data_IF_032639834587
#
_entry.id   IF_032639834587
#
_cell.length_a   1.000
_cell.length_b   1.000
_cell.length_c   1.000
_cell.angle_alpha   90.00
_cell.angle_beta   90.00
_cell.angle_gamma   90.00
#
_symmetry.space_group_name_H-M   'P 1'
#
loop_
_entity.id
_entity.type
_entity.pdbx_description
1 polymer ?
#
# COMPACT_ATOMS: atom_id res chain seq x y z
N UNK A 1 -122.87 31.72 17.17
CA UNK A 1 -123.27 33.05 16.04
C UNK A 1 -121.91 33.11 15.93
N UNK A 2 -121.59 33.58 14.33
CA UNK A 2 -120.44 34.40 13.96
C UNK A 2 -119.61 33.25 13.57
N UNK A 3 -118.86 32.73 12.74
CA UNK A 3 -118.54 33.15 11.13
C UNK A 3 -117.38 33.97 11.44
N UNK A 4 -116.15 33.69 10.88
CA UNK A 4 -115.11 33.93 9.57
C UNK A 4 -113.76 34.06 9.34
N UNK A 5 -112.85 32.95 8.66
CA UNK A 5 -112.22 33.29 7.73
C UNK A 5 -110.85 33.62 7.95
N UNK A 6 -109.68 33.30 7.47
CA UNK A 6 -108.85 33.59 6.22
C UNK A 6 -107.86 34.51 6.97
N UNK A 7 -106.39 34.10 6.41
CA UNK A 7 -104.89 34.66 6.01
C UNK A 7 -103.73 34.11 6.71
N UNK A 8 -103.59 33.17 5.27
CA UNK A 8 -101.87 32.63 5.34
C UNK A 8 -101.25 34.06 4.95
N UNK A 9 -100.33 34.28 6.23
CA UNK A 9 -98.92 34.95 5.79
C UNK A 9 -98.13 34.39 5.99
N UNK A 10 -96.74 33.82 5.31
CA UNK A 10 -95.63 33.72 4.84
C UNK A 10 -94.81 34.51 5.09
N UNK A 11 -93.64 34.90 6.38
CA UNK A 11 -93.06 35.36 6.46
C UNK A 11 -91.75 34.93 6.44
N UNK A 12 -90.38 35.28 5.37
CA UNK A 12 -89.87 35.13 4.56
C UNK A 12 -88.72 35.29 5.80
N UNK A 13 -88.16 33.93 6.14
CA UNK A 13 -86.55 34.50 7.32
C UNK A 13 -85.69 34.29 6.49
N UNK A 14 -84.80 35.05 6.07
CA UNK A 14 -83.35 35.32 5.55
C UNK A 14 -82.05 34.67 6.45
N UNK A 15 -81.80 33.24 6.07
CA UNK A 15 -80.97 32.80 6.59
C UNK A 15 -79.33 33.37 5.92
N UNK A 16 -79.08 34.47 6.82
CA UNK A 16 -77.59 34.52 6.75
C UNK A 16 -76.89 33.15 7.03
N UNK A 17 -76.51 32.54 5.95
CA UNK A 17 -75.71 30.94 6.15
C UNK A 17 -74.03 31.96 5.97
N UNK A 18 -73.81 32.49 7.57
CA UNK A 18 -72.45 32.21 7.96
C UNK A 18 -71.58 31.03 7.66
N UNK A 19 -70.62 31.29 6.77
CA UNK A 19 -69.65 29.59 6.59
C UNK A 19 -69.02 29.64 7.25
N UNK A 20 -69.20 29.13 8.78
CA UNK A 20 -68.05 29.08 9.70
C UNK A 20 -67.08 27.98 9.24
N UNK A 21 -65.61 29.09 9.40
CA UNK A 21 -64.57 28.43 8.60
C UNK A 21 -63.67 27.33 9.82
N UNK A 22 -63.94 26.25 9.46
CA UNK A 22 -63.28 25.13 10.54
C UNK A 22 -62.27 25.58 10.75
N UNK A 23 -61.52 26.05 11.94
CA UNK A 23 -60.08 26.52 12.02
C UNK A 23 -59.23 25.35 12.80
N UNK A 24 -58.19 25.16 12.61
CA UNK A 24 -57.59 24.45 13.07
C UNK A 24 -56.93 24.69 14.74
N UNK A 25 -57.05 23.50 15.26
CA UNK A 25 -56.68 23.94 16.63
C UNK A 25 -55.30 23.26 17.19
N UNK A 26 -54.30 23.62 17.59
CA UNK A 26 -52.37 23.38 18.04
C UNK A 26 -52.91 23.30 19.67
N UNK A 27 -52.13 22.72 20.22
CA UNK A 27 -51.71 22.36 21.07
C UNK A 27 -50.08 22.29 21.80
N UNK A 28 -49.35 22.83 22.49
CA UNK A 28 -48.01 22.83 22.88
C UNK A 28 -48.06 22.91 24.27
N UNK A 29 -47.04 22.63 24.84
CA UNK A 29 -46.30 23.22 26.13
C UNK A 29 -44.92 24.28 26.24
N UNK A 30 -45.10 25.21 26.92
CA UNK A 30 -44.53 26.29 26.87
C UNK A 30 -43.13 26.09 27.78
N UNK A 31 -41.81 26.74 27.88
CA UNK A 31 -40.77 26.75 29.13
C UNK A 31 -41.52 26.64 30.50
N UNK A 32 -42.52 26.97 30.83
CA UNK A 32 -42.98 26.90 32.17
C UNK A 32 -44.11 25.85 32.54
N UNK A 33 -44.21 24.69 31.63
CA UNK A 33 -44.62 23.94 31.50
C UNK A 33 -46.33 23.92 31.19
N UNK A 34 -46.72 25.19 31.07
CA UNK A 34 -47.92 25.37 30.52
C UNK A 34 -48.68 24.85 29.36
N UNK A 35 -49.78 24.52 29.38
CA UNK A 35 -50.08 23.61 28.19
C UNK A 35 -51.06 25.05 27.34
N UNK A 36 -50.86 24.83 26.05
CA UNK A 36 -51.76 26.33 25.50
C UNK A 36 -52.40 25.57 24.61
N UNK A 37 -53.54 26.43 24.13
CA UNK A 37 -54.35 25.24 22.67
C UNK A 37 -54.89 26.89 22.37
N UNK A 38 -54.50 27.05 20.44
CA UNK A 38 -54.76 28.18 19.86
C UNK A 38 -55.09 28.06 18.07
N UNK A 39 -55.92 28.75 17.68
CA UNK A 39 -56.29 28.48 17.12
C UNK A 39 -55.01 28.73 15.07
N UNK A 40 -54.40 29.57 15.96
CA UNK A 40 -53.37 29.82 15.72
C UNK A 40 -51.86 29.67 16.36
N UNK A 41 -50.84 29.23 15.65
CA UNK A 41 -49.39 28.49 16.52
C UNK A 41 -48.70 30.41 16.17
N UNK A 42 -48.65 30.69 17.51
CA UNK A 42 -47.24 32.01 17.45
C UNK A 42 -46.20 31.49 16.48
N UNK A 43 -45.29 31.82 15.53
CA UNK A 43 -43.84 32.05 15.29
C UNK A 43 -42.92 31.61 15.95
N UNK A 44 -43.13 32.12 17.18
CA UNK A 44 -42.44 31.69 18.57
C UNK A 44 -42.51 30.16 19.13
N UNK A 45 -43.31 29.48 19.09
CA UNK A 45 -43.25 27.95 19.19
C UNK A 45 -43.36 26.88 18.48
N UNK A 46 -42.71 27.32 16.98
CA UNK A 46 -42.83 26.53 15.70
C UNK A 46 -41.83 25.45 16.01
N UNK A 47 -40.83 25.25 16.70
CA UNK A 47 -39.57 24.72 16.90
C UNK A 47 -40.02 23.50 18.03
N UNK A 48 -40.92 23.68 18.99
CA UNK A 48 -41.41 22.83 19.73
C UNK A 48 -42.40 21.36 18.89
N UNK A 49 -42.15 20.70 20.26
CA UNK A 49 -43.41 19.55 19.71
C UNK A 49 -45.01 19.77 20.11
N UNK A 50 -45.90 19.72 19.00
CA UNK A 50 -47.24 20.18 18.80
C UNK A 50 -48.10 19.19 18.71
N UNK A 51 -49.31 19.35 19.31
CA UNK A 51 -50.44 18.09 18.47
C UNK A 51 -51.93 18.94 17.62
N UNK A 52 -52.23 18.81 16.87
CA UNK A 52 -52.86 19.16 15.74
C UNK A 52 -54.26 18.40 16.22
N UNK A 53 -55.51 19.09 16.63
CA UNK A 53 -56.62 18.63 17.07
C UNK A 53 -57.69 18.93 16.60
N UNK A 54 -58.89 18.10 16.23
CA UNK A 54 -60.01 18.22 15.20
C UNK A 54 -60.86 19.18 16.39
N UNK A 55 -62.16 19.03 15.90
CA UNK A 55 -63.53 20.24 16.54
C UNK A 55 -63.52 19.17 17.63
N UNK A 56 -62.98 17.94 17.49
CA UNK A 56 -63.93 17.39 18.96
C UNK A 56 -62.50 17.23 19.83
N UNK A 57 -61.67 18.09 19.85
CA UNK A 57 -60.30 18.19 20.67
C UNK A 57 -59.81 16.43 20.37
N UNK A 58 -59.74 15.62 19.54
CA UNK A 58 -58.95 14.51 19.38
C UNK A 58 -57.68 14.85 18.23
N UNK A 59 -56.61 14.36 18.48
CA UNK A 59 -55.03 14.73 18.31
C UNK A 59 -55.68 14.04 17.25
N UNK A 60 -55.44 15.00 16.05
CA UNK A 60 -55.03 13.89 14.50
C UNK A 60 -54.06 14.04 13.83
N UNK A 61 -53.04 14.68 14.28
CA UNK A 61 -51.55 15.08 14.06
C UNK A 61 -50.87 15.04 15.41
N UNK A 62 -49.38 14.65 15.39
CA UNK A 62 -48.42 15.16 16.02
C UNK A 62 -47.69 15.47 15.53
N UNK A 63 -46.78 16.69 15.92
CA UNK A 63 -45.30 16.83 15.84
C UNK A 63 -44.34 17.41 16.48
N UNK A 64 -43.31 16.44 16.03
CA UNK A 64 -42.35 16.88 17.28
C UNK A 64 -40.84 18.00 17.32
N UNK A 65 -40.52 18.16 18.69
CA UNK A 65 -40.54 19.09 18.87
C UNK A 65 -38.81 19.51 17.65
N UNK A 66 -38.49 20.16 17.22
CA UNK A 66 -37.37 20.60 16.40
C UNK A 66 -35.98 19.85 17.34
N UNK A 67 -35.22 18.85 16.48
CA UNK A 67 -34.06 18.04 16.88
C UNK A 67 -33.04 19.45 17.37
N UNK A 68 -32.07 19.28 18.32
CA UNK A 68 -30.85 20.16 18.71
C UNK A 68 -30.03 20.24 17.56
N UNK A 69 -29.35 21.23 17.52
CA UNK A 69 -28.30 20.80 17.05
C UNK A 69 -26.90 19.97 17.35
N UNK A 70 -26.75 19.65 18.22
CA UNK A 70 -26.43 18.39 18.50
C UNK A 70 -26.54 16.80 18.10
N UNK A 71 -28.27 16.51 18.56
CA UNK A 71 -29.06 15.63 17.70
C UNK A 71 -28.42 15.25 16.42
N UNK A 72 -28.73 16.97 15.69
CA UNK A 72 -28.73 17.05 14.41
C UNK A 72 -27.29 16.16 13.50
N UNK A 73 -25.67 16.69 14.31
CA UNK A 73 -24.96 16.68 14.53
C UNK A 73 -24.70 14.99 14.44
N UNK A 74 -25.36 14.68 15.45
CA UNK A 74 -24.67 13.05 15.52
C UNK A 74 -25.49 11.99 14.81
N UNK A 75 -26.74 12.55 14.19
CA UNK A 75 -27.31 11.76 13.06
C UNK A 75 -26.41 12.07 11.74
N UNK A 76 -26.32 13.14 11.20
CA UNK A 76 -25.27 13.13 10.20
C UNK A 76 -23.85 12.38 10.15
N UNK A 77 -23.29 12.72 11.34
CA UNK A 77 -22.02 11.52 11.83
C UNK A 77 -22.87 10.09 11.88
N UNK A 78 -23.33 9.71 12.65
CA UNK A 78 -24.05 8.25 12.10
C UNK A 78 -24.22 7.64 10.79
N UNK A 79 -24.87 8.54 9.78
CA UNK A 79 -25.23 8.98 8.58
C UNK A 79 -24.25 8.29 7.64
N UNK A 80 -23.14 9.25 8.04
CA UNK A 80 -21.31 9.32 7.26
C UNK A 80 -21.02 8.05 8.03
N UNK A 81 -20.93 7.61 8.83
CA UNK A 81 -20.27 6.27 8.61
C UNK A 81 -21.02 5.17 8.50
N UNK A 82 -22.29 5.08 8.83
CA UNK A 82 -23.35 4.09 7.90
C UNK A 82 -22.59 3.93 6.34
N UNK A 83 -22.67 5.14 5.67
CA UNK A 83 -22.42 5.40 4.12
C UNK A 83 -20.65 4.88 3.80
N UNK A 84 -19.95 5.27 4.94
CA UNK A 84 -18.49 4.62 4.75
C UNK A 84 -18.59 3.10 4.62
N UNK A 85 -19.48 2.68 5.98
CA UNK A 85 -19.29 1.39 6.09
C UNK A 85 -19.75 0.34 4.48
N UNK A 86 -20.87 1.27 4.46
CA UNK A 86 -21.79 0.46 3.05
C UNK A 86 -20.38 0.64 1.54
N UNK A 87 -20.33 1.49 1.35
CA UNK A 87 -19.17 2.04 0.57
C UNK A 87 -17.79 0.96 0.52
N UNK A 88 -17.21 0.71 1.87
CA UNK A 88 -15.97 -0.16 1.60
C UNK A 88 -16.88 -1.39 1.63
N UNK A 89 -18.25 -2.07 1.98
CA UNK A 89 -18.38 -3.73 1.76
C UNK A 89 -18.80 -3.68 0.26
N UNK A 90 -19.34 -2.55 -0.61
CA UNK A 90 -19.92 -2.37 -1.73
C UNK A 90 -18.54 -2.41 -2.68
N UNK A 91 -17.40 -1.88 -2.10
CA UNK A 91 -15.92 -1.92 -2.63
C UNK A 91 -15.43 -3.25 -2.61
N UNK A 92 -15.26 -3.84 -1.56
CA UNK A 92 -15.18 -5.09 -0.82
C UNK A 92 -15.80 -6.45 -1.64
N UNK A 93 -17.28 -6.63 -1.99
CA UNK A 93 -17.57 -7.15 -3.06
C UNK A 93 -17.33 -7.22 -4.43
N UNK A 94 -17.13 -5.96 -4.87
CA UNK A 94 -16.69 -5.87 -6.14
C UNK A 94 -15.02 -6.45 -6.44
N UNK A 95 -14.37 -6.27 -5.32
CA UNK A 95 -13.04 -7.05 -5.52
C UNK A 95 -13.52 -8.32 -5.70
N UNK A 96 -14.28 -8.78 -4.52
CA UNK A 96 -14.39 -9.94 -4.46
C UNK A 96 -14.89 -11.02 -5.70
N UNK A 97 -16.04 -10.00 -6.44
CA UNK A 97 -16.50 -10.71 -8.11
C UNK A 97 -15.43 -10.58 -9.04
N UNK A 98 -14.44 -9.47 -8.81
CA UNK A 98 -13.67 -9.62 -10.05
C UNK A 98 -12.32 -11.18 -9.47
N UNK A 99 -12.37 -11.47 -8.53
CA UNK A 99 -11.54 -12.22 -7.52
C UNK A 99 -11.35 -13.66 -8.80
N UNK A 100 -13.02 -13.69 -8.12
CA UNK A 100 -13.47 -15.13 -8.22
C UNK A 100 -14.37 -15.07 -9.72
N UNK A 101 -13.77 -14.13 -10.89
CA UNK A 101 -14.02 -14.35 -12.55
C UNK A 101 -12.95 -14.55 -12.67
N UNK A 102 -11.78 -13.71 -12.63
CA UNK A 102 -10.41 -13.71 -13.05
C UNK A 102 -9.78 -15.23 -13.11
N UNK A 103 -10.17 -15.96 -11.75
CA UNK A 103 -9.30 -16.81 -11.69
C UNK A 103 -10.30 -18.10 -11.09
N UNK A 104 -10.66 -19.11 -11.62
CA UNK A 104 -10.87 -20.22 -11.50
C UNK A 104 -11.08 -21.33 -10.01
N UNK A 105 -9.65 -21.34 -9.94
CA UNK A 105 -8.92 -22.34 -9.56
C UNK A 105 -7.56 -21.80 -8.33
N UNK A 106 -7.08 -22.55 -7.21
CA UNK A 106 -6.25 -21.73 -6.94
C UNK A 106 -4.74 -21.41 -7.93
N UNK A 107 -4.37 -23.28 -8.32
CA UNK A 107 -4.04 -22.91 -9.59
C UNK A 107 -3.69 -21.68 -10.33
N UNK A 108 -4.71 -21.29 -11.09
CA UNK A 108 -4.92 -20.25 -12.02
C UNK A 108 -4.50 -19.07 -11.53
N UNK A 109 -3.95 -18.79 -9.70
CA UNK A 109 -3.36 -17.21 -9.27
C UNK A 109 -2.07 -17.81 -8.70
N UNK A 110 -2.17 -19.14 -8.44
CA UNK A 110 0.01 -19.46 -8.70
C UNK A 110 0.89 -19.50 -10.06
N UNK A 111 -0.31 -19.91 -10.99
CA UNK A 111 0.46 -19.75 -11.83
C UNK A 111 0.77 -17.93 -12.88
N UNK A 112 -0.55 -17.87 -12.52
CA UNK A 112 -0.21 -15.89 -13.11
C UNK A 112 0.90 -15.24 -11.60
N UNK A 113 0.32 -15.90 -11.10
CA UNK A 113 1.62 -15.04 -9.92
C UNK A 113 3.39 -15.72 -10.23
N UNK A 114 3.68 -16.88 -10.84
CA UNK A 114 4.70 -17.18 -10.82
C UNK A 114 5.48 -17.01 -12.54
N UNK A 115 4.37 -16.51 -13.51
CA UNK A 115 4.63 -16.29 -14.47
C UNK A 115 4.98 -14.76 -14.75
N UNK A 116 4.29 -13.11 -13.72
CA UNK A 116 4.80 -12.23 -13.60
C UNK A 116 6.27 -12.56 -12.96
N UNK A 117 6.19 -12.93 -11.86
CA UNK A 117 7.60 -13.75 -10.94
C UNK A 117 8.84 -13.71 -11.63
N UNK A 118 8.67 -14.82 -12.67
CA UNK A 118 9.07 -15.13 -13.39
C UNK A 118 9.80 -14.20 -15.06
N UNK A 119 9.25 -13.12 -14.78
CA UNK A 119 9.22 -12.16 -16.31
C UNK A 119 10.08 -11.10 -15.52
N UNK A 120 9.82 -10.45 -14.02
CA UNK A 120 10.97 -9.75 -13.59
C UNK A 120 12.08 -10.66 -13.28
N UNK A 121 12.08 -11.76 -13.17
CA UNK A 121 13.28 -12.68 -12.92
C UNK A 121 14.19 -12.66 -14.53
N UNK A 122 13.62 -12.54 -15.64
CA UNK A 122 14.43 -12.26 -16.59
C UNK A 122 14.94 -11.08 -16.91
N UNK A 123 14.51 -10.16 -16.28
CA UNK A 123 15.40 -9.10 -16.11
C UNK A 123 16.26 -8.63 -15.33
N UNK A 124 16.02 -9.65 -14.30
CA UNK A 124 17.49 -9.59 -13.32
C UNK A 124 18.42 -10.28 -13.62
N UNK A 125 18.33 -11.40 -14.37
CA UNK A 125 18.75 -12.29 -15.42
C UNK A 125 19.83 -11.61 -16.22
N UNK A 126 19.20 -10.69 -16.81
CA UNK A 126 19.93 -9.71 -17.96
C UNK A 126 20.29 -8.93 -17.51
N UNK A 127 20.31 -8.06 -16.26
CA UNK A 127 20.74 -6.93 -15.43
C UNK A 127 22.35 -7.82 -15.08
N UNK A 128 22.05 -9.08 -14.26
CA UNK A 128 23.13 -9.34 -13.86
C UNK A 128 24.53 -9.82 -15.06
N UNK A 129 23.75 -10.37 -15.95
CA UNK A 129 25.01 -10.18 -17.47
C UNK A 129 25.46 -9.01 -17.59
N UNK A 130 24.43 -8.25 -17.57
CA UNK A 130 25.23 -6.61 -17.99
C UNK A 130 25.99 -6.37 -17.00
N UNK A 131 26.13 -6.38 -15.90
CA UNK A 131 27.15 -6.49 -14.41
C UNK A 131 28.26 -7.12 -14.85
N UNK A 132 28.20 -8.60 -15.38
CA UNK A 132 29.69 -8.95 -15.47
C UNK A 132 30.67 -8.47 -16.78
N UNK A 133 29.62 -7.97 -17.57
CA UNK A 133 30.69 -7.31 -19.12
C UNK A 133 30.66 -5.89 -17.89
N UNK A 134 29.87 -5.13 -17.45
CA UNK A 134 30.91 -4.06 -17.21
C UNK A 134 32.39 -3.79 -15.98
N UNK A 135 31.98 -4.95 -15.04
CA UNK A 135 33.33 -5.44 -14.11
C UNK A 135 34.59 -5.95 -15.14
N UNK A 136 33.83 -7.09 -16.00
CA UNK A 136 35.48 -7.16 -16.63
C UNK A 136 35.88 -5.62 -17.68
N UNK A 137 35.08 -4.93 -18.71
CA UNK A 137 35.44 -3.43 -18.56
C UNK A 137 36.19 -2.67 -18.12
N UNK A 138 35.57 -2.86 -16.49
CA UNK A 138 36.31 -2.17 -15.51
C UNK A 138 37.38 -2.46 -14.97
N UNK A 139 37.98 -4.06 -14.68
CA UNK A 139 38.90 -5.02 -14.32
C UNK A 139 40.06 -4.19 -16.01
N UNK A 140 39.74 -4.33 -16.49
CA UNK A 140 40.42 -4.15 -18.05
C UNK A 140 40.91 -2.55 -17.78
N UNK A 141 40.01 -1.42 -17.40
CA UNK A 141 40.94 0.04 -17.96
C UNK A 141 41.53 0.05 -16.88
N UNK A 142 40.69 -0.61 -15.57
CA UNK A 142 42.08 -0.17 -14.22
C UNK A 142 43.31 -1.00 -14.58
N UNK A 143 43.32 -1.62 -14.80
CA UNK A 143 44.78 -2.47 -15.19
C UNK A 143 45.64 -1.45 -16.04
N UNK A 144 44.97 -1.30 -17.14
CA UNK A 144 45.70 -0.33 -17.80
C UNK A 144 46.27 1.35 -17.51
N UNK A 145 45.34 1.46 -16.69
CA UNK A 145 45.63 2.71 -16.11
C UNK A 145 46.93 2.19 -14.84
N UNK A 146 46.31 1.39 -14.26
CA UNK A 146 47.73 1.21 -13.26
C UNK A 146 49.51 0.81 -14.41
N UNK A 147 49.17 0.02 -15.32
CA UNK A 147 50.49 -0.34 -15.89
C UNK A 147 51.10 1.06 -16.75
N UNK A 148 50.09 2.15 -16.53
CA UNK A 148 50.69 3.61 -17.19
C UNK A 148 51.63 3.75 -16.43
N UNK A 149 50.80 4.29 -15.34
CA UNK A 149 51.39 4.82 -14.03
C UNK A 149 52.88 4.16 -13.69
N UNK A 150 52.73 3.06 -13.58
CA UNK A 150 53.42 2.06 -13.05
C UNK A 150 55.23 2.11 -14.21
N UNK A 151 54.73 2.55 -15.88
CA UNK A 151 55.36 2.84 -16.45
C UNK A 151 55.84 4.73 -16.68
N UNK A 152 55.67 4.74 -15.72
CA UNK A 152 55.80 6.61 -15.28
C UNK A 152 55.25 7.44 -16.07
N UNK A 153 53.87 6.93 -17.09
CA UNK A 153 52.99 7.67 -17.94
C UNK A 153 51.55 8.34 -17.23
N UNK A 154 51.62 9.64 -17.60
CA UNK A 154 50.24 10.17 -16.49
C UNK A 154 48.65 9.15 -17.48
N UNK A 155 47.87 8.65 -16.46
CA UNK A 155 46.45 8.36 -17.08
C UNK A 155 46.14 9.38 -17.52
N UNK A 156 45.11 9.59 -18.70
CA UNK A 156 44.30 10.67 -19.38
C UNK A 156 43.39 11.11 -18.28
N UNK A 157 43.00 12.24 -18.39
CA UNK A 157 41.41 12.73 -17.60
C UNK A 157 40.63 12.54 -18.48
N UNK A 158 40.14 11.74 -19.40
CA UNK A 158 39.38 11.24 -20.68
C UNK A 158 39.21 9.80 -19.98
N UNK A 159 40.64 8.83 -19.78
CA UNK A 159 40.51 7.33 -19.13
C UNK A 159 40.05 7.65 -17.74
N UNK A 160 40.21 8.46 -17.10
CA UNK A 160 39.96 8.62 -15.99
C UNK A 160 38.15 9.02 -15.56
N UNK A 161 37.34 9.72 -16.27
CA UNK A 161 36.08 10.10 -16.80
C UNK A 161 35.82 8.93 -16.63
N UNK A 162 36.04 7.97 -18.23
CA UNK A 162 35.23 6.94 -18.67
C UNK A 162 34.83 5.57 -17.72
N UNK A 163 36.66 6.04 -16.00
CA UNK A 163 35.82 4.81 -15.66
C UNK A 163 35.04 5.03 -14.73
N UNK A 164 35.16 6.68 -14.16
CA UNK A 164 34.33 7.05 -13.18
C UNK A 164 32.77 7.16 -13.68
N UNK A 165 32.68 7.16 -15.15
CA UNK A 165 31.18 6.49 -15.79
C UNK A 165 31.08 5.03 -15.93
N UNK A 166 31.90 4.15 -16.27
CA UNK A 166 31.54 2.80 -16.10
C UNK A 166 31.31 2.42 -14.16
N UNK A 167 32.03 2.77 -13.27
CA UNK A 167 31.47 2.63 -12.24
C UNK A 167 29.98 3.37 -11.75
N UNK A 168 29.51 4.14 -12.27
CA UNK A 168 28.29 4.91 -11.91
C UNK A 168 27.39 3.73 -12.90
N UNK A 169 27.57 3.23 -13.64
CA UNK A 169 26.73 2.45 -14.25
C UNK A 169 26.41 0.87 -13.94
N UNK A 170 27.53 0.59 -12.96
CA UNK A 170 27.84 -0.75 -12.53
C UNK A 170 26.74 -0.36 -11.34
N UNK A 171 26.73 0.69 -10.52
CA UNK A 171 25.69 1.11 -9.46
C UNK A 171 24.63 1.13 -9.84
N UNK A 172 24.62 1.96 -10.96
CA UNK A 172 22.83 1.60 -11.72
C UNK A 172 22.13 0.70 -11.75
N UNK A 173 23.14 -0.26 -12.22
CA UNK A 173 22.73 -1.90 -12.68
C UNK A 173 22.21 -2.24 -11.18
N UNK A 174 22.74 -2.44 -10.26
CA UNK A 174 22.71 -2.68 -8.64
C UNK A 174 21.51 -2.46 -8.30
N UNK A 175 21.37 -1.32 -8.17
CA UNK A 175 20.16 -0.55 -7.81
C UNK A 175 18.89 -1.19 -8.68
N UNK A 176 19.23 -1.20 -10.07
CA UNK A 176 17.91 -1.88 -10.40
C UNK A 176 17.78 -3.50 -10.28
N UNK A 177 18.57 -3.95 -9.65
CA UNK A 177 18.28 -5.28 -9.26
C UNK A 177 17.39 -5.35 -7.73
N UNK A 178 18.30 -4.43 -7.36
CA UNK A 178 17.19 -4.20 -5.54
C UNK A 178 15.67 -3.86 -6.32
N UNK A 179 15.54 -2.68 -6.88
CA UNK A 179 13.97 -2.08 -7.26
C UNK A 179 13.10 -3.62 -8.10
N UNK A 180 14.10 -4.15 -8.85
CA UNK A 180 13.10 -5.56 -9.25
C UNK A 180 12.69 -6.88 -8.06
N UNK A 181 14.02 -6.60 -6.83
CA UNK A 181 13.60 -7.57 -5.88
C UNK A 181 12.23 -7.29 -5.35
N UNK A 182 12.59 -5.78 -4.92
CA UNK A 182 11.22 -5.28 -4.02
C UNK A 182 9.59 -5.19 -5.38
N UNK A 183 10.33 -5.50 -6.27
CA UNK A 183 8.32 -5.75 -7.36
C UNK A 183 8.41 -6.93 -7.33
N UNK A 184 9.33 -8.04 -7.30
CA UNK A 184 9.25 -9.60 -6.86
C UNK A 184 7.83 -9.40 -5.76
N UNK A 185 8.47 -8.86 -4.52
CA UNK A 185 8.13 -9.17 -3.41
C UNK A 185 6.80 -7.90 -3.33
N UNK A 186 6.42 -7.12 -4.08
CA UNK A 186 5.10 -6.55 -3.89
C UNK A 186 3.79 -7.62 -5.31
N UNK A 187 4.62 -8.27 -5.85
CA UNK A 187 3.61 -9.44 -6.32
C UNK A 187 3.53 -10.95 -5.74
N UNK A 188 4.40 -11.19 -4.92
CA UNK A 188 4.27 -12.13 -3.67
C UNK A 188 3.20 -11.81 -2.79
N UNK A 189 3.04 -10.44 -2.18
CA UNK A 189 2.14 -10.35 -1.01
C UNK A 189 0.84 -9.59 -1.84
N UNK A 190 0.65 -9.25 -3.10
CA UNK A 190 -0.50 -8.98 -3.53
C UNK A 190 -1.40 -10.22 -3.91
N UNK A 191 -0.74 -11.67 -4.31
CA UNK A 191 -1.17 -12.40 -5.19
C UNK A 191 -1.13 -13.48 -3.42
N UNK A 192 -0.56 -13.01 -2.00
CA UNK A 192 -0.84 -13.82 -1.19
C UNK A 192 -1.80 -13.16 -0.46
N UNK A 193 -2.20 -12.19 -1.27
CA UNK A 193 -3.31 -11.50 -0.35
C UNK A 193 -4.57 -12.47 -1.32
N UNK A 194 -4.87 -12.21 -1.99
CA UNK A 194 -5.92 -12.49 -4.01
C UNK A 194 -5.81 -14.24 -3.05
N UNK A 195 -5.15 -14.99 -3.07
CA UNK A 195 -4.97 -16.26 -2.72
C UNK A 195 -5.78 -16.84 -1.33
N UNK A 196 -5.20 -15.88 -0.28
CA UNK A 196 -5.75 -15.80 1.70
C UNK A 196 -7.52 -15.38 0.71
N UNK A 197 -7.40 -14.44 0.06
CA UNK A 197 -9.62 -13.89 0.02
C UNK A 197 -9.98 -14.78 -0.60
N UNK A 198 -9.26 -15.87 -1.67
CA UNK A 198 -9.65 -16.49 -2.74
C UNK A 198 -10.27 -17.77 -1.48
N UNK A 199 -9.64 -18.50 -1.29
CA UNK A 199 -9.57 -19.56 -0.32
C UNK A 199 -10.78 -19.29 0.81
N UNK A 200 -10.66 -17.99 1.61
CA UNK A 200 -11.61 -17.64 2.22
C UNK A 200 -13.30 -18.14 1.50
N UNK A 201 -13.20 -17.05 0.54
CA UNK A 201 -14.51 -17.33 -0.68
C UNK A 201 -14.96 -18.69 -1.38
N UNK A 202 -14.11 -19.24 -1.29
CA UNK A 202 -14.32 -20.80 -1.39
C UNK A 202 -14.48 -21.66 -0.36
N UNK A 203 -14.14 -21.26 0.54
CA UNK A 203 -14.44 -22.20 1.75
C UNK A 203 -13.40 -23.45 2.14
N UNK A 204 -12.06 -23.19 1.34
CA UNK A 204 -11.38 -23.89 1.49
C UNK A 204 -9.84 -24.17 3.14
N UNK A 205 -10.47 -25.09 3.05
CA UNK A 205 -9.30 -25.68 4.18
C UNK A 205 -7.97 -25.50 3.45
N UNK A 206 -6.72 -24.83 4.42
CA UNK A 206 -5.28 -24.70 3.87
C UNK A 206 -4.40 -24.97 5.44
N UNK A 207 -3.84 -25.70 5.30
CA UNK A 207 -2.80 -25.62 6.54
C UNK A 207 -1.19 -24.56 5.91
N UNK A 208 -1.32 -23.91 4.94
CA UNK A 208 -0.26 -22.60 4.84
C UNK A 208 -0.92 -21.35 4.91
N UNK A 209 -0.25 -20.58 5.37
CA UNK A 209 -0.76 -18.83 5.62
C UNK A 209 0.49 -18.44 3.96
N UNK A 210 -0.14 -18.10 2.98
CA UNK A 210 0.45 -17.25 1.66
C UNK A 210 1.18 -15.95 2.01
N UNK A 211 0.35 -15.52 2.82
CA UNK A 211 1.38 -14.11 3.46
C UNK A 211 2.54 -14.38 4.18
N UNK A 212 2.70 -15.32 5.12
CA UNK A 212 4.00 -15.64 5.80
C UNK A 212 5.10 -16.48 4.54
N UNK A 213 4.66 -17.12 3.58
CA UNK A 213 5.33 -17.86 2.44
C UNK A 213 5.27 -16.70 1.80
N UNK A 214 4.89 -15.29 1.76
CA UNK A 214 5.62 -14.51 0.83
C UNK A 214 6.32 -13.66 1.61
N UNK A 215 6.54 -13.12 2.86
CA UNK A 215 7.14 -12.78 3.87
C UNK A 215 8.89 -13.40 3.86
N UNK A 216 8.81 -14.61 4.01
CA UNK A 216 9.69 -15.83 4.11
C UNK A 216 10.45 -15.45 2.72
N UNK A 217 9.85 -15.83 1.88
CA UNK A 217 10.43 -15.09 0.54
C UNK A 217 11.31 -13.84 0.13
N UNK A 218 10.57 -13.06 0.92
CA UNK A 218 11.27 -11.22 0.31
C UNK A 218 12.56 -11.54 1.41
N UNK A 219 12.34 -11.92 2.68
CA UNK A 219 13.56 -11.81 3.28
C UNK A 219 14.66 -12.46 3.33
N UNK A 220 14.45 -13.42 2.56
CA UNK A 220 15.16 -14.49 2.16
C UNK A 220 15.93 -14.13 1.01
N UNK A 221 15.33 -13.22 -0.28
CA UNK A 221 15.66 -12.24 -1.53
C UNK A 221 16.39 -11.10 -1.14
N UNK A 222 16.22 -10.33 0.21
CA UNK A 222 17.27 -9.36 -0.27
C UNK A 222 18.08 -9.45 1.40
N UNK A 223 17.94 -10.75 1.93
CA UNK A 223 19.46 -11.26 2.84
C UNK A 223 20.87 -10.51 2.76
N UNK A 224 21.14 -10.02 1.35
CA UNK A 224 22.42 -9.56 1.13
C UNK A 224 21.85 -8.05 0.15
N UNK A 225 21.07 -7.21 1.06
CA UNK A 225 20.84 -6.09 1.22
C UNK A 225 21.05 -5.17 2.91
N UNK A 226 21.66 -4.25 2.67
CA UNK A 226 21.94 -3.91 4.06
C UNK A 226 21.15 -2.52 3.92
N UNK A 227 19.90 -1.89 4.89
CA UNK A 227 19.11 -0.33 4.71
C UNK A 227 20.23 0.22 5.77
N UNK A 228 20.17 1.63 5.29
CA UNK A 228 20.96 2.65 6.29
C UNK A 228 19.58 3.56 6.18
N UNK A 229 19.78 4.14 7.76
CA UNK A 229 18.91 5.29 7.78
C UNK A 229 19.25 6.59 7.18
N UNK A 230 20.64 6.52 6.78
CA UNK A 230 21.26 7.99 5.75
C UNK A 230 22.17 7.65 5.29
N UNK A 231 22.83 8.47 4.94
CA UNK A 231 24.37 8.02 4.21
C UNK A 231 25.70 8.42 4.76
N UNK A 232 25.35 9.13 6.09
CA UNK A 232 26.49 9.67 7.18
C UNK A 232 26.14 8.13 8.88
N UNK A 233 25.11 7.40 8.42
CA UNK A 233 25.10 6.18 9.21
C UNK A 233 25.63 5.09 8.48
N UNK A 234 25.87 5.43 7.14
CA UNK A 234 26.62 4.25 6.64
C UNK A 234 27.67 3.94 6.73
N UNK A 235 28.39 5.13 7.25
CA UNK A 235 29.83 4.71 7.30
C UNK A 235 30.24 3.92 7.98
N UNK A 236 29.66 3.28 8.78
CA UNK A 236 30.13 2.36 9.76
C UNK A 236 29.93 0.95 9.73
N UNK A 237 28.62 0.65 8.78
CA UNK A 237 28.67 -0.32 8.43
C UNK A 237 29.37 -0.82 6.90
N UNK A 238 29.42 0.25 6.16
CA UNK A 238 30.13 -0.07 5.08
C UNK A 238 31.79 -0.40 5.45
N UNK A 239 32.30 0.42 6.50
CA UNK A 239 33.66 -0.34 6.89
C UNK A 239 33.59 -1.99 7.21
N UNK A 240 32.41 -2.49 8.02
CA UNK A 240 32.08 -3.73 8.34
C UNK A 240 31.92 -4.25 6.91
N UNK A 241 31.46 -3.89 5.94
CA UNK A 241 31.21 -4.40 4.76
C UNK A 241 32.18 -5.07 4.15
N UNK A 242 32.91 -3.64 4.04
CA UNK A 242 34.74 -4.01 3.28
C UNK A 242 35.11 -5.32 4.04
N UNK A 243 35.34 -5.34 5.40
CA UNK A 243 35.70 -6.42 6.53
C UNK A 243 34.99 -7.62 5.83
N UNK A 244 33.57 -7.58 6.01
CA UNK A 244 33.22 -9.00 5.78
C UNK A 244 33.83 -9.23 4.42
N UNK A 245 33.36 -8.85 3.57
CA UNK A 245 33.88 -9.10 1.67
C UNK A 245 35.27 -9.62 1.87
N UNK A 246 36.18 -8.82 2.79
CA UNK A 246 37.68 -9.63 3.12
C UNK A 246 37.73 -11.12 3.73
N UNK A 247 36.63 -11.28 4.68
CA UNK A 247 36.51 -12.34 5.33
C UNK A 247 36.01 -13.95 4.27
N UNK A 248 35.17 -13.43 3.32
CA UNK A 248 34.19 -14.23 2.83
C UNK A 248 34.36 -14.59 1.62
N UNK A 249 34.84 -13.99 0.83
CA UNK A 249 35.81 -13.70 -0.63
C UNK A 249 37.05 -14.62 -0.61
N UNK A 250 37.24 -15.48 -1.64
CA UNK A 250 38.49 -16.02 -1.64
C UNK A 250 39.21 -15.62 -2.99
N UNK A 251 38.63 -14.55 -4.15
CA UNK A 251 39.36 -14.06 -4.89
C UNK A 251 40.07 -12.95 -4.33
N UNK A 252 41.23 -12.25 -4.91
CA UNK A 252 41.69 -10.90 -4.23
C UNK A 252 40.63 -10.01 -4.73
N UNK A 253 40.99 -8.65 -3.92
CA UNK A 253 40.39 -7.12 -4.42
C UNK A 253 40.89 -6.62 -5.28
N UNK A 254 40.43 -6.62 -6.51
CA UNK A 254 40.88 -5.93 -7.51
C UNK A 254 40.68 -3.65 -7.86
N UNK A 255 39.20 -3.70 -6.88
CA UNK A 255 38.89 -2.69 -7.15
C UNK A 255 38.48 -2.17 -5.14
N UNK A 256 39.09 -0.92 -5.08
CA UNK A 256 38.86 -0.97 -3.75
C UNK A 256 38.26 1.22 -4.06
N UNK A 257 36.74 1.18 -3.94
CA UNK A 257 36.82 2.81 -4.45
C UNK A 257 35.68 3.41 -2.96
N UNK A 258 35.37 4.34 -3.14
CA UNK A 258 34.38 4.89 -1.65
C UNK A 258 33.60 4.23 -2.00
N UNK A 259 32.60 4.41 -2.87
CA UNK A 259 31.42 3.34 -2.93
C UNK A 259 30.77 2.22 -3.44
N UNK A 260 31.99 1.49 -3.89
CA UNK A 260 31.96 -0.07 -4.47
C UNK A 260 33.62 -0.21 -4.24
N UNK A 261 33.56 -1.96 -3.92
CA UNK A 261 34.95 -2.58 -3.70
C UNK A 261 34.90 -4.04 -4.58
N UNK A 262 35.02 -4.55 -5.24
CA UNK A 262 35.17 -5.71 -6.41
C UNK A 262 36.25 -6.29 -6.10
N UNK A 263 35.77 -7.46 -5.98
CA UNK A 263 37.02 -9.11 -5.99
C UNK A 263 36.93 -9.20 -7.40
N UNK A 264 38.54 -10.42 -7.86
CA UNK A 264 38.83 -10.60 -9.09
C UNK A 264 37.44 -11.52 -9.31
N UNK A 265 37.36 -11.92 -10.10
CA UNK A 265 36.35 -13.05 -11.23
C UNK A 265 36.50 -14.24 -10.74
N UNK A 266 35.62 -15.29 -10.60
CA UNK A 266 36.19 -16.87 -9.35
C UNK A 266 36.80 -17.41 -11.23
N UNK A 267 37.67 -18.15 -10.76
CA UNK A 267 38.99 -18.70 -11.50
C UNK A 267 39.01 -20.16 -11.36
N UNK A 268 38.80 -20.76 -10.28
CA UNK A 268 38.95 -21.46 -9.88
C UNK A 268 37.67 -22.45 -9.52
N UNK A 269 37.52 -23.68 -9.07
CA UNK A 269 36.27 -24.12 -8.53
C UNK A 269 36.41 -23.71 -6.75
N UNK A 270 35.07 -23.61 -6.35
CA UNK A 270 34.94 -23.49 -5.19
C UNK A 270 35.63 -21.78 -4.82
N UNK A 271 36.29 -21.23 -5.84
CA UNK A 271 35.82 -19.27 -5.99
C UNK A 271 34.83 -18.92 -5.87
N UNK A 272 34.74 -17.95 -4.50
CA UNK A 272 33.73 -16.81 -4.39
C UNK A 272 34.24 -15.27 -4.33
N UNK A 273 33.76 -14.63 -5.62
CA UNK A 273 33.98 -13.17 -5.68
C UNK A 273 32.75 -12.75 -5.26
N UNK A 274 32.94 -11.40 -3.95
CA UNK A 274 32.05 -10.98 -3.78
C UNK A 274 32.60 -9.48 -4.28
N UNK A 275 31.21 -8.86 -4.27
CA UNK A 275 31.24 -7.55 -4.79
C UNK A 275 30.29 -6.23 -4.21
N UNK A 276 30.66 -5.42 -3.42
CA UNK A 276 29.83 -4.79 -2.24
C UNK A 276 29.85 -3.10 -2.88
N UNK A 277 28.21 -2.25 -2.70
CA UNK A 277 28.27 -1.40 -3.66
C UNK A 277 26.87 -0.61 -2.37
N UNK A 278 28.10 0.50 -2.14
CA UNK A 278 26.75 1.67 -1.35
C UNK A 278 26.18 2.65 -2.17
N UNK A 279 25.05 2.26 -2.61
CA UNK A 279 24.33 3.27 -2.87
C UNK A 279 22.79 4.26 -2.75
N UNK A 280 23.30 5.33 -3.11
CA UNK A 280 22.39 6.15 -2.75
C UNK A 280 20.77 6.08 -3.12
N UNK A 281 19.81 6.21 -2.86
CA UNK A 281 18.91 6.51 -3.54
C UNK A 281 17.95 7.68 -2.76
N UNK A 282 18.14 8.84 -4.16
CA UNK A 282 18.31 10.10 -3.58
C UNK A 282 16.23 10.70 -3.37
N UNK A 283 15.75 9.27 -4.31
CA UNK A 283 14.41 10.08 -4.43
C UNK A 283 13.52 9.51 -2.92
N UNK A 284 13.87 8.31 -2.41
CA UNK A 284 13.73 8.06 -0.90
C UNK A 284 14.95 8.26 0.16
N UNK A 285 15.89 9.31 0.20
CA UNK A 285 16.74 9.52 1.24
C UNK A 285 17.21 8.86 2.24
N UNK A 286 17.90 7.54 0.95
CA UNK A 286 18.02 6.29 1.86
C UNK A 286 19.55 5.49 1.42
N UNK A 287 20.03 4.98 1.89
CA UNK A 287 21.57 4.50 1.09
C UNK A 287 21.24 2.96 1.67
N UNK A 288 21.55 2.24 0.73
CA UNK A 288 22.09 0.77 0.90
C UNK A 288 23.21 0.19 0.77
N UNK A 289 23.47 -0.70 1.63
CA UNK A 289 24.48 -1.39 1.27
C UNK A 289 24.27 -2.81 0.58
N UNK A 290 24.60 -3.37 -0.96
CA UNK A 290 24.39 -4.28 -1.58
C UNK A 290 25.52 -4.98 -1.01
N UNK A 291 25.18 -6.70 -1.39
CA UNK A 291 26.29 -7.68 -1.80
C UNK A 291 25.72 -8.20 -3.01
N UNK A 292 26.63 -8.48 -4.23
CA UNK A 292 26.64 -9.41 -4.92
C UNK A 292 27.58 -10.51 -4.75
N UNK A 293 27.25 -11.73 -5.21
CA UNK A 293 28.18 -12.64 -4.65
C UNK A 293 28.19 -13.57 -6.37
N UNK A 294 29.31 -13.94 -7.23
CA UNK A 294 29.55 -14.88 -7.75
C UNK A 294 30.55 -15.82 -7.58
N UNK A 295 30.45 -16.61 -8.55
CA UNK A 295 30.97 -18.33 -8.62
C UNK A 295 31.35 -18.03 -9.82
N UNK A 296 32.86 -19.12 -10.37
CA UNK A 296 32.39 -19.91 -11.23
C UNK A 296 31.12 -20.85 -11.33
N UNK A 297 30.90 -20.94 -12.84
CA UNK A 297 29.78 -21.50 -13.46
C UNK A 297 30.37 -22.99 -13.94
N UNK A 298 29.83 -23.73 -13.30
CA UNK A 298 30.34 -25.41 -13.93
C UNK A 298 29.09 -25.92 -14.58
N UNK A 299 28.88 -25.98 -15.46
CA UNK A 299 27.84 -26.77 -16.48
C UNK A 299 27.53 -27.90 -15.97
N UNK A 300 28.69 -28.94 -15.55
CA UNK A 300 28.05 -30.24 -15.12
C UNK A 300 27.95 -30.57 -13.89
N UNK A 301 27.42 -29.59 -13.08
CA UNK A 301 27.20 -29.45 -11.81
C UNK A 301 25.64 -29.99 -11.40
N UNK A 302 24.81 -30.13 -10.84
CA UNK A 302 23.25 -30.32 -10.56
C UNK A 302 23.03 -29.04 -9.90
N UNK A 303 23.98 -28.56 -9.14
CA UNK A 303 23.82 -27.65 -7.67
C UNK A 303 24.21 -26.07 -8.33
N UNK A 304 23.39 -25.28 -8.75
CA UNK A 304 23.98 -23.95 -9.04
C UNK A 304 24.86 -23.43 -7.29
N UNK A 305 26.00 -22.83 -7.72
CA UNK A 305 27.02 -22.30 -6.85
C UNK A 305 25.86 -21.03 -5.48
N UNK A 306 25.12 -20.63 -6.10
CA UNK A 306 23.55 -19.23 -5.16
C UNK A 306 23.42 -20.50 -4.26
N UNK A 307 23.20 -22.13 -4.04
CA UNK A 307 22.76 -22.81 -3.26
C UNK A 307 23.39 -23.70 -2.22
N UNK A 308 24.64 -23.63 -2.29
CA UNK A 308 25.84 -24.25 -1.43
C UNK A 308 25.44 -23.22 -0.12
N UNK A 309 26.04 -24.63 0.89
CA UNK A 309 25.54 -23.99 2.15
C UNK A 309 26.43 -22.83 2.40
N UNK A 310 27.87 -22.53 1.88
CA UNK A 310 28.90 -21.75 2.17
C UNK A 310 28.25 -20.38 1.60
N UNK A 311 27.80 -20.43 0.65
CA UNK A 311 27.30 -18.98 -0.14
C UNK A 311 25.74 -18.56 0.50
N UNK A 312 25.11 -19.87 0.96
CA UNK A 312 23.96 -19.08 1.87
C UNK A 312 24.15 -19.01 3.16
N UNK A 313 25.25 -19.13 3.90
CA UNK A 313 26.02 -18.77 5.26
C UNK A 313 26.50 -17.10 5.22
N UNK A 314 27.03 -17.14 3.58
CA UNK A 314 27.69 -15.60 3.34
C UNK A 314 26.91 -14.89 3.60
N UNK A 315 25.59 -15.08 2.76
CA UNK A 315 24.14 -14.27 2.21
C UNK A 315 23.30 -14.17 3.87
N UNK A 316 22.95 -15.12 4.73
CA UNK A 316 22.42 -15.11 5.69
C UNK A 316 22.84 -14.32 6.83
N UNK A 317 24.29 -14.18 7.04
CA UNK A 317 24.99 -13.73 7.70
C UNK A 317 25.19 -12.16 7.53
N UNK A 318 25.13 -11.62 6.18
CA UNK A 318 25.72 -10.39 5.78
C UNK A 318 25.37 -9.09 6.81
N UNK A 319 23.78 -9.14 7.34
CA UNK A 319 22.79 -8.25 7.58
C UNK A 319 23.56 -7.92 8.98
N UNK A 320 23.34 -9.19 10.03
CA UNK A 320 23.91 -8.80 11.29
C UNK A 320 25.41 -8.85 11.29
N UNK A 321 26.16 -9.16 10.25
CA UNK A 321 27.80 -8.59 10.24
C UNK A 321 27.61 -7.22 10.25
N UNK A 322 26.90 -6.47 9.88
CA UNK A 322 26.80 -4.85 9.67
C UNK A 322 26.53 -4.20 10.89
N UNK A 323 25.75 -4.71 11.52
CA UNK A 323 24.61 -4.29 12.94
C UNK A 323 25.69 -4.39 14.17
N UNK A 324 27.13 -4.95 13.90
CA UNK A 324 27.73 -4.88 15.35
C UNK A 324 29.07 -3.37 15.52
#
# INVERSE_FOLDING_TARGET
MGLKNLGIIIFLCFNLSLSCYAGKLYKWVDDEGRTHYSDKLPPSETHRARSHLDQQGITVKQVDAAKSDEELRQEQEQERLRLERQRVLEKQQALDRVLLRTFRTEDDILMTRNGQLQAVETHIRVTQSNIKRLKSTLDDMEQFAAQRELSGKPVSKKMLKDIDVKRQALQDAYSSIIDREHHKNRIRQSFAMDLKRFRELKKLNSTTNPIEEAEESFNDALQNVFNCQSDMACNKPWRLAKQYLKKHSTTAVKIDGANIVITAEPVKEGDISISMSRIEDPKKGSTVIFMDLQCKKDPTRNMACEKTPEVMQIKAGFQQALLQ
#
